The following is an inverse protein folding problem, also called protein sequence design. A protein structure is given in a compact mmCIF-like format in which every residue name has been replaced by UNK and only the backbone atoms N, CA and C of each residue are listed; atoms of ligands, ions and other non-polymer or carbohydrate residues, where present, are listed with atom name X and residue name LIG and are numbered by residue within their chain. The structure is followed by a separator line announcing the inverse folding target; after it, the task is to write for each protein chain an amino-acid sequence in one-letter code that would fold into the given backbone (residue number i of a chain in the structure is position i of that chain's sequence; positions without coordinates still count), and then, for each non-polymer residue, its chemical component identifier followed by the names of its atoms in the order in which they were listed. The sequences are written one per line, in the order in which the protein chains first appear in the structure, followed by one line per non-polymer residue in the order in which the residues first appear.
data_IF_590417965163
#
_entry.id   IF_590417965163
#
_cell.length_a   1.000
_cell.length_b   1.000
_cell.length_c   1.000
_cell.angle_alpha   90.00
_cell.angle_beta   90.00
_cell.angle_gamma   90.00
#
_symmetry.space_group_name_H-M   'P 1'
#
loop_
_entity.id
_entity.type
_entity.pdbx_description
1 polymer ?
#
# COMPACT_ATOMS: atom_id res chain seq x y z
N UNK A 1 -12.90 0.05 -29.78
CA UNK A 1 -12.45 -0.51 -29.12
C UNK A 1 -12.08 -0.84 -28.14
N UNK A 2 -12.31 -0.99 -27.91
CA UNK A 2 -11.65 -0.82 -27.20
C UNK A 2 -11.69 -1.21 -26.39
N UNK A 3 -11.92 -1.64 -25.82
CA UNK A 3 -12.01 -1.75 -24.86
C UNK A 3 -11.45 -2.41 -24.10
N UNK A 4 -11.53 -2.99 -23.72
CA UNK A 4 -11.13 -3.76 -23.32
C UNK A 4 -11.58 -4.34 -22.85
N UNK A 5 -12.06 -5.44 -22.74
CA UNK A 5 -12.98 -5.99 -21.29
C UNK A 5 -12.03 -6.03 -20.21
N UNK A 6 -13.32 -5.46 -18.69
CA UNK A 6 -12.81 -5.55 -17.78
C UNK A 6 -12.76 -7.21 -17.07
N UNK A 7 -12.32 -7.73 -16.39
CA UNK A 7 -12.50 -8.75 -15.54
C UNK A 7 -13.93 -8.09 -14.84
N UNK A 8 -14.88 -9.26 -14.40
CA UNK A 8 -15.75 -9.23 -13.81
C UNK A 8 -15.23 -8.55 -12.18
N UNK A 9 -14.41 -8.75 -11.91
CA UNK A 9 -14.22 -8.17 -10.23
C UNK A 9 -13.89 -6.52 -10.65
N UNK A 10 -12.96 -6.08 -11.55
CA UNK A 10 -12.73 -4.68 -11.78
C UNK A 10 -14.65 -3.77 -12.09
N UNK A 11 -14.73 -4.45 -12.69
CA UNK A 11 -16.37 -3.72 -12.83
C UNK A 11 -17.35 -3.93 -11.51
N UNK A 12 -16.98 -4.74 -11.04
CA UNK A 12 -17.93 -4.62 -9.54
C UNK A 12 -17.31 -3.93 -8.39
N UNK A 13 -15.86 -3.65 -8.67
CA UNK A 13 -15.19 -2.50 -7.73
C UNK A 13 -15.80 -1.28 -7.97
N UNK A 14 -15.51 -1.22 -9.20
CA UNK A 14 -15.97 0.22 -9.93
C UNK A 14 -16.81 0.51 -9.15
N UNK A 15 -17.83 -0.18 -8.90
CA UNK A 15 -19.64 0.18 -9.11
C UNK A 15 -20.04 0.18 -7.57
N UNK A 16 -18.94 -0.05 -7.17
CA UNK A 16 -19.35 -0.21 -5.43
C UNK A 16 -18.74 0.45 -4.41
N UNK A 17 -19.14 1.55 -4.25
CA UNK A 17 -18.87 2.70 -3.63
C UNK A 17 -18.10 2.29 -1.62
N UNK A 18 -19.08 1.51 -1.54
CA UNK A 18 -18.87 0.89 0.00
C UNK A 18 -17.80 -0.07 -0.08
N UNK A 19 -17.78 -0.70 -0.96
CA UNK A 19 -16.33 -1.57 -1.39
C UNK A 19 -15.25 -1.02 -1.40
N UNK A 20 -14.86 -0.01 -2.49
CA UNK A 20 -14.20 0.26 -2.59
C UNK A 20 -13.63 1.57 -1.10
N UNK A 21 -14.57 2.49 -0.64
CA UNK A 21 -14.23 2.76 0.97
C UNK A 21 -13.87 1.44 1.64
N UNK A 22 -14.29 0.46 2.10
CA UNK A 22 -13.85 -0.51 2.97
C UNK A 22 -12.07 -1.00 2.64
N UNK A 23 -11.72 -1.74 1.34
CA UNK A 23 -10.64 -1.17 0.70
C UNK A 23 -9.62 -0.06 0.91
N UNK A 24 -10.08 1.53 1.06
CA UNK A 24 -9.47 1.57 1.34
C UNK A 24 -8.98 2.32 2.45
N UNK A 25 -9.97 2.09 3.37
CA UNK A 25 -9.53 1.63 5.05
C UNK A 25 -8.78 0.89 5.20
N UNK A 26 -8.81 -0.27 4.55
CA UNK A 26 -7.54 -1.23 5.09
C UNK A 26 -5.96 -1.00 4.13
N UNK A 27 -5.77 -0.19 3.33
CA UNK A 27 -4.90 0.60 2.69
C UNK A 27 -4.27 1.33 3.11
N UNK A 28 -5.05 2.54 4.01
CA UNK A 28 -4.66 3.62 4.70
C UNK A 28 -3.86 2.57 6.21
N UNK A 29 -4.95 1.68 6.45
CA UNK A 29 -4.04 0.95 7.88
C UNK A 29 -2.61 0.78 7.48
N UNK A 30 -2.32 -0.08 6.30
CA UNK A 30 -0.81 -0.39 5.83
C UNK A 30 -0.35 0.59 5.77
N UNK A 31 -1.09 1.78 5.35
CA UNK A 31 -0.11 2.94 4.81
C UNK A 31 0.53 3.74 6.37
N UNK A 32 -0.50 3.68 7.34
CA UNK A 32 0.19 4.28 8.64
C UNK A 32 0.80 3.15 9.34
N UNK A 33 1.21 1.95 9.35
CA UNK A 33 1.76 1.21 9.86
C UNK A 33 2.36 0.23 9.32
N UNK A 34 2.83 0.42 8.28
CA UNK A 34 3.48 -0.16 7.06
C UNK A 34 4.91 -1.50 7.59
N UNK A 35 5.18 -1.12 8.77
CA UNK A 35 6.02 -1.85 9.18
C UNK A 35 5.76 -3.21 10.33
N UNK A 36 4.14 -2.70 10.50
CA UNK A 36 3.57 -4.21 11.22
C UNK A 36 3.16 -5.01 10.21
N UNK A 37 3.28 -6.38 10.82
CA UNK A 37 2.39 -7.80 9.92
C UNK A 37 0.60 -7.28 9.36
N UNK A 38 0.57 -7.35 8.25
CA UNK A 38 -0.84 -7.43 7.86
C UNK A 38 -0.81 -8.56 6.89
N UNK A 39 -1.40 -10.02 7.71
CA UNK A 39 -1.95 -10.61 7.06
C UNK A 39 -3.23 -10.98 6.54
N UNK A 40 -3.90 -11.44 5.74
CA UNK A 40 -4.53 -11.30 4.58
C UNK A 40 -6.15 -11.25 5.22
N UNK A 41 -6.09 -11.88 6.40
CA UNK A 41 -6.91 -12.24 7.27
C UNK A 41 -7.14 -11.00 8.31
N UNK A 42 -6.21 -10.32 8.49
CA UNK A 42 -6.20 -8.98 9.02
C UNK A 42 -7.06 -8.28 8.56
N UNK A 43 -6.28 -7.48 7.39
CA UNK A 43 -6.92 -6.50 6.12
C UNK A 43 -8.36 -7.64 5.91
N UNK A 44 -9.01 -8.38 5.56
CA UNK A 44 -10.26 -9.01 6.10
C UNK A 44 -10.94 -8.10 6.35
N UNK A 45 -10.72 -8.60 7.68
CA UNK A 45 -11.08 -8.57 9.30
C UNK A 45 -11.64 -6.76 9.13
N UNK A 46 -10.49 -5.95 8.93
CA UNK A 46 -11.01 -4.34 8.47
C UNK A 46 -11.42 -3.47 7.56
N UNK A 47 -12.01 -4.64 6.69
CA UNK A 47 -12.67 -3.89 5.69
C UNK A 47 -13.76 -4.90 5.34
N UNK A 48 -14.61 -5.98 6.60
CA UNK A 48 -15.21 -6.93 6.95
C UNK A 48 -16.24 -7.30 5.78
N UNK A 49 -15.14 -8.10 4.98
CA UNK A 49 -15.53 -8.78 3.86
C UNK A 49 -14.34 -10.54 4.02
N UNK A 50 -14.53 -11.39 3.20
CA UNK A 50 -13.93 -12.53 3.49
C UNK A 50 -12.36 -11.90 2.47
N UNK A 51 -11.40 -13.37 3.24
CA UNK A 51 -9.96 -13.46 2.60
C UNK A 51 -10.60 -13.26 1.15
N UNK A 52 -10.71 -14.16 0.68
CA UNK A 52 -10.70 -14.20 -0.76
C UNK A 52 -11.40 -13.30 -1.65
N UNK A 53 -12.49 -12.64 -0.97
CA UNK A 53 -13.25 -11.60 -1.49
C UNK A 53 -12.21 -10.25 -1.07
N UNK A 54 -11.42 -9.85 -0.62
CA UNK A 54 -10.62 -8.85 -0.07
C UNK A 54 -9.61 -8.95 -1.01
N UNK A 55 -8.73 -9.99 -1.31
CA UNK A 55 -7.87 -10.22 -1.89
C UNK A 55 -8.09 -9.57 -3.44
N UNK A 56 -9.08 -10.68 -4.13
CA UNK A 56 -9.41 -10.12 -5.30
C UNK A 56 -9.74 -8.51 -5.56
N UNK A 57 -10.31 -8.08 -5.11
CA UNK A 57 -11.21 -6.92 -5.07
C UNK A 57 -9.70 -5.90 -4.58
N UNK A 58 -8.96 -5.88 -3.50
CA UNK A 58 -7.88 -5.27 -3.42
C UNK A 58 -7.35 -5.18 -4.81
N UNK A 59 -6.35 -6.24 -5.45
CA UNK A 59 -5.79 -6.23 -6.37
C UNK A 59 -7.02 -5.63 -8.10
N UNK A 60 -8.08 -5.62 -7.73
CA UNK A 60 -8.77 -5.16 -8.88
C UNK A 60 -8.61 -3.60 -8.81
N UNK A 61 -9.04 -3.03 -7.65
CA UNK A 61 -9.12 -2.01 -6.71
C UNK A 61 -7.99 -1.05 -7.15
N UNK A 62 -6.71 -1.46 -7.01
CA UNK A 62 -5.20 -0.76 -7.03
C UNK A 62 -4.37 -1.55 -7.68
N UNK A 63 -4.97 -2.77 -8.14
CA UNK A 63 -4.12 -2.77 -9.68
C UNK A 63 -3.05 -4.42 -9.05
N UNK A 64 -2.70 -4.33 -8.02
CA UNK A 64 -1.72 -5.08 -7.13
C UNK A 64 -2.38 -6.08 -5.90
N UNK A 65 -1.94 -7.37 -5.59
CA UNK A 65 -2.14 -8.18 -4.26
C UNK A 65 -1.71 -6.60 -3.21
N UNK A 66 -2.18 -7.59 -2.13
CA UNK A 66 -2.11 -7.02 -1.07
C UNK A 66 -0.58 -7.02 -0.38
N UNK A 67 -0.82 -8.50 -0.67
CA UNK A 67 0.88 -8.42 -0.29
C UNK A 67 2.40 -7.51 -1.08
N UNK A 68 1.97 -7.40 -2.38
CA UNK A 68 2.73 -6.80 -3.03
C UNK A 68 2.76 -5.53 -2.83
N UNK A 69 1.82 -4.64 -2.11
CA UNK A 69 1.04 -3.69 -2.01
C UNK A 69 2.11 -3.28 -0.64
N UNK A 70 2.08 -3.93 -0.09
CA UNK A 70 2.45 -4.00 1.20
C UNK A 70 4.50 -3.78 1.29
N UNK A 71 5.07 -4.50 0.24
CA UNK A 71 6.33 -4.87 -0.04
C UNK A 71 6.69 -3.42 -0.75
N UNK A 72 5.71 -3.00 -1.59
CA UNK A 72 6.17 -1.80 -2.19
C UNK A 72 6.44 -0.74 -1.05
N UNK A 73 5.24 -0.73 0.13
CA UNK A 73 5.28 0.22 0.68
C UNK A 73 6.76 0.47 1.87
N UNK A 74 7.14 -0.70 2.28
CA UNK A 74 8.06 -1.22 3.47
C UNK A 74 9.14 -0.33 2.91
N UNK A 75 9.28 -0.91 1.62
CA UNK A 75 10.79 -0.31 0.10
C UNK A 75 10.88 1.10 0.42
N UNK A 76 9.58 1.22 -0.04
CA UNK A 76 9.75 3.07 0.21
C UNK A 76 10.18 3.77 0.79
N UNK A 77 9.44 3.36 2.26
CA UNK A 77 9.57 3.72 3.63
C UNK A 77 11.08 3.73 3.77
N UNK A 78 11.69 2.56 3.61
CA UNK A 78 13.36 2.36 3.95
C UNK A 78 14.15 2.94 3.19
N UNK A 79 13.62 3.53 1.80
CA UNK A 79 14.43 4.18 1.01
C UNK A 79 14.55 5.72 1.37
N UNK A 80 13.62 6.31 1.63
CA UNK A 80 13.20 7.06 2.59
C UNK A 80 14.30 7.64 3.54
N UNK A 81 13.74 6.28 4.38
CA UNK A 81 14.46 6.92 5.71
C UNK A 81 16.11 6.70 5.65
N UNK A 82 16.58 5.79 4.79
CA UNK A 82 18.06 5.85 3.83
C UNK A 82 18.46 7.28 3.51
N UNK A 83 17.70 7.76 2.47
CA UNK A 83 17.66 8.78 2.13
C UNK A 83 18.23 10.65 3.12
N UNK A 84 17.07 10.18 3.64
CA UNK A 84 17.10 11.28 5.06
C UNK A 84 18.52 11.03 5.35
N UNK A 85 18.52 9.62 6.10
CA UNK A 85 20.13 8.99 6.87
C UNK A 85 21.33 10.11 6.13
N UNK A 86 21.48 9.32 5.05
CA UNK A 86 22.39 9.79 3.99
C UNK A 86 22.36 11.66 4.00
N UNK A 87 21.52 12.25 3.91
CA UNK A 87 21.40 13.96 4.07
C UNK A 87 22.13 14.13 5.34
N UNK A 88 21.67 13.73 6.17
CA UNK A 88 21.97 14.19 7.61
C UNK A 88 23.19 14.06 8.10
N UNK A 89 23.90 12.86 7.28
CA UNK A 89 25.56 12.33 7.21
C UNK A 89 26.23 13.58 6.50
N UNK A 90 26.21 13.61 5.30
CA UNK A 90 26.41 14.57 4.55
C UNK A 90 26.75 16.36 4.91
N UNK A 91 25.60 16.57 5.52
CA UNK A 91 25.10 17.68 6.15
C UNK A 91 26.25 17.80 7.50
N UNK A 92 26.60 16.76 8.09
CA UNK A 92 27.03 16.85 9.08
C UNK A 92 28.85 16.71 8.59
N UNK A 93 29.29 16.21 7.52
CA UNK A 93 30.61 15.83 6.70
C UNK A 93 31.18 16.98 6.17
N UNK A 94 30.16 18.14 5.69
CA UNK A 94 30.34 19.18 5.01
C UNK A 94 30.44 20.22 5.76
N UNK A 95 29.94 20.00 6.87
CA UNK A 95 30.38 21.32 8.10
C UNK A 95 31.77 21.81 7.61
N UNK A 96 31.73 23.16 7.82
CA UNK A 96 32.95 23.44 7.96
C UNK A 96 33.72 22.95 9.53
N UNK A 97 34.67 23.00 9.83
CA UNK A 97 35.44 22.28 10.82
C UNK A 97 36.19 23.13 11.97
N UNK A 98 36.37 23.54 12.93
CA UNK A 98 36.83 24.33 13.71
C UNK A 98 38.27 24.47 13.21
N UNK A 99 38.83 25.69 13.25
CA UNK A 99 40.29 25.92 13.20
C UNK A 99 41.04 25.00 14.37
#
# INVERSE_FOLDING_TARGET
MLFRSRAPGDAQVSQDPELLRRLLRAKDRMDAASHEEWPVARLASVSGVSQAHFARSFKAAFGVPPHRYLLTRRLERATALLQTRDAEVRIFYDRPQPA
#
